data_IF_805038465875
#
_entry.id   IF_805038465875
#
_cell.length_a   1.000
_cell.length_b   1.000
_cell.length_c   1.000
_cell.angle_alpha   90.00
_cell.angle_beta   90.00
_cell.angle_gamma   90.00
#
_symmetry.space_group_name_H-M   'P 1'
#
loop_
_entity.id
_entity.type
_entity.pdbx_description
1 polymer ?
#
# COMPACT_ATOMS: atom_id res chain seq x y z
N UNK A 1 33.31 -0.82 -8.62
CA UNK A 1 32.11 -0.39 -7.75
C UNK A 1 32.85 0.59 -7.35
N UNK A 2 32.32 1.80 -7.79
CA UNK A 2 32.39 3.48 -7.20
C UNK A 2 31.65 3.58 -5.94
N UNK A 3 31.95 3.45 -4.72
CA UNK A 3 31.52 3.42 -3.38
C UNK A 3 30.80 4.99 -3.23
N UNK A 4 31.07 5.74 -4.11
CA UNK A 4 30.27 7.32 -3.98
C UNK A 4 29.01 7.12 -4.78
N UNK A 5 28.66 6.65 -5.43
CA UNK A 5 27.87 6.47 -6.46
C UNK A 5 26.34 5.51 -5.55
N UNK A 6 27.15 4.42 -4.94
CA UNK A 6 26.10 3.47 -4.13
C UNK A 6 25.76 4.11 -2.76
N UNK A 7 26.52 5.15 -2.45
CA UNK A 7 25.88 6.08 -0.86
C UNK A 7 25.03 6.86 -1.12
N UNK A 8 25.59 7.74 -2.54
CA UNK A 8 24.38 8.30 -3.08
C UNK A 8 22.84 7.81 -3.36
N UNK A 9 22.61 6.72 -3.80
CA UNK A 9 21.98 5.96 -4.56
C UNK A 9 20.88 5.45 -3.04
N UNK A 10 21.78 4.68 -2.22
CA UNK A 10 21.21 4.56 -1.18
C UNK A 10 20.56 5.69 -0.01
N UNK A 11 20.59 6.81 0.22
CA UNK A 11 20.26 8.21 0.35
C UNK A 11 19.65 8.06 -0.37
N UNK A 12 19.48 8.69 -1.79
CA UNK A 12 18.20 9.42 -2.43
C UNK A 12 16.71 8.07 -2.40
N UNK A 13 16.93 7.22 -2.14
CA UNK A 13 15.85 5.98 -2.15
C UNK A 13 15.77 5.64 -0.68
N UNK A 14 16.59 5.53 -0.17
CA UNK A 14 16.33 4.56 1.14
C UNK A 14 15.03 5.53 2.40
N UNK A 15 13.76 4.62 2.37
CA UNK A 15 12.91 5.02 3.47
C UNK A 15 13.39 5.42 4.25
N UNK A 16 14.96 5.15 4.93
CA UNK A 16 14.72 5.82 6.21
C UNK A 16 15.67 6.76 5.99
N UNK A 17 16.13 7.60 5.15
CA UNK A 17 16.66 8.76 4.98
C UNK A 17 15.67 10.03 3.89
N UNK A 18 14.91 9.42 3.53
CA UNK A 18 14.06 9.88 2.58
C UNK A 18 12.98 11.14 3.15
N UNK A 19 13.52 12.75 2.73
CA UNK A 19 13.13 13.66 2.92
C UNK A 19 13.82 14.25 4.39
N UNK A 20 15.22 13.38 4.81
CA UNK A 20 15.76 14.36 5.74
C UNK A 20 16.13 15.84 5.99
N UNK A 21 16.65 16.57 4.46
CA UNK A 21 17.40 17.69 4.47
C UNK A 21 15.99 18.68 4.29
N UNK A 22 14.53 18.37 4.02
CA UNK A 22 13.58 19.44 4.15
C UNK A 22 12.46 18.68 4.81
N UNK A 23 12.62 17.66 5.56
CA UNK A 23 12.12 17.48 7.02
C UNK A 23 11.94 18.28 8.21
N UNK A 24 10.79 18.93 8.81
CA UNK A 24 10.54 19.79 9.82
C UNK A 24 11.61 18.96 11.19
N UNK A 25 11.78 19.19 12.46
CA UNK A 25 13.00 18.61 13.57
C UNK A 25 11.28 18.05 13.82
N UNK A 26 10.07 18.98 13.85
CA UNK A 26 9.30 17.91 14.19
C UNK A 26 8.65 16.60 13.72
N UNK A 27 8.98 16.45 13.09
CA UNK A 27 8.61 15.36 11.83
C UNK A 27 9.36 14.21 12.15
N UNK A 28 10.88 14.79 11.76
CA UNK A 28 11.77 14.12 11.72
C UNK A 28 12.07 13.12 13.62
N UNK A 29 11.71 14.14 14.27
CA UNK A 29 11.56 13.33 15.70
C UNK A 29 10.58 12.48 16.35
N UNK A 30 8.84 12.62 15.04
CA UNK A 30 8.33 11.75 15.22
C UNK A 30 8.52 10.17 14.44
N UNK A 31 9.24 10.63 13.59
CA UNK A 31 9.34 9.58 12.82
C UNK A 31 10.76 8.90 13.33
N UNK A 32 11.75 9.30 14.08
CA UNK A 32 12.61 8.62 14.95
C UNK A 32 11.43 7.55 15.82
N UNK A 33 10.72 8.37 17.03
CA UNK A 33 10.38 7.80 18.00
C UNK A 33 9.04 6.66 17.68
N UNK A 34 9.07 6.91 16.41
CA UNK A 34 7.90 5.46 16.04
C UNK A 34 8.74 4.76 15.13
N UNK A 35 9.67 4.88 14.39
CA UNK A 35 10.62 3.95 13.87
C UNK A 35 11.68 3.26 15.51
N UNK A 36 12.06 3.60 16.68
CA UNK A 36 12.19 2.98 17.79
C UNK A 36 11.57 2.01 18.29
N UNK A 37 10.59 2.15 18.04
CA UNK A 37 9.28 1.25 18.40
C UNK A 37 8.69 0.24 17.24
N UNK A 38 9.87 0.02 16.81
CA UNK A 38 8.94 -0.73 15.37
C UNK A 38 9.79 -2.86 15.61
N UNK A 39 9.30 -3.78 15.48
CA UNK A 39 9.69 -4.55 15.08
C UNK A 39 11.16 -4.62 14.36
N UNK A 40 12.19 -5.50 14.91
CA UNK A 40 13.66 -5.88 14.08
C UNK A 40 13.56 -6.11 12.96
N UNK A 41 12.77 -6.32 12.31
CA UNK A 41 12.50 -7.19 10.84
C UNK A 41 11.78 -5.81 10.08
N UNK A 42 10.59 -4.67 10.66
CA UNK A 42 10.76 -3.58 9.96
C UNK A 42 11.95 -2.42 10.29
N UNK A 43 12.73 -2.64 11.11
CA UNK A 43 13.92 -1.30 11.36
C UNK A 43 14.48 -1.68 10.17
N UNK A 44 15.05 -3.26 9.76
CA UNK A 44 15.96 -3.75 9.04
C UNK A 44 15.10 -3.56 7.45
N UNK A 45 14.13 -3.60 7.12
CA UNK A 45 13.42 -2.75 6.06
C UNK A 45 13.82 -1.61 5.85
N UNK A 46 13.44 -0.48 6.66
CA UNK A 46 13.68 0.74 6.25
C UNK A 46 15.53 0.75 6.05
N UNK A 47 16.00 0.31 6.96
CA UNK A 47 17.64 0.99 6.58
C UNK A 47 18.69 -0.21 5.69
N UNK A 48 17.92 -1.32 5.04
CA UNK A 48 18.07 -2.16 4.09
C UNK A 48 18.62 -1.44 2.67
N UNK A 49 19.93 -1.78 2.36
CA UNK A 49 20.34 -1.08 0.80
C UNK A 49 19.25 -2.00 -0.02
N UNK A 50 18.86 -2.81 0.05
CA UNK A 50 18.11 -3.94 -1.01
C UNK A 50 16.72 -3.32 -0.89
N UNK A 51 15.94 -2.61 -0.44
CA UNK A 51 15.00 -1.83 -0.15
C UNK A 51 15.26 -0.63 -1.33
N UNK A 52 16.37 0.12 -0.76
CA UNK A 52 16.64 1.43 -2.33
C UNK A 52 16.74 0.53 -3.13
N UNK A 53 17.44 -0.70 -3.20
CA UNK A 53 18.16 -0.76 -4.64
C UNK A 53 16.60 -0.95 -5.45
N UNK A 54 15.79 -2.01 -5.01
CA UNK A 54 14.29 -2.03 -5.25
C UNK A 54 13.54 -0.82 -5.60
N UNK A 55 13.77 -0.12 -5.10
CA UNK A 55 13.14 1.57 -5.11
C UNK A 55 13.65 2.72 -6.62
N UNK A 56 15.31 2.03 -6.77
CA UNK A 56 15.98 2.64 -7.51
C UNK A 56 16.00 1.63 -8.91
N UNK A 57 15.25 0.29 -8.74
CA UNK A 57 15.04 -0.13 -9.72
C UNK A 57 13.62 -0.10 -10.74
N UNK A 58 12.49 0.38 -9.79
CA UNK A 58 11.58 0.88 -10.00
C UNK A 58 11.42 2.28 -10.93
N UNK A 59 12.72 3.25 -10.22
CA UNK A 59 12.63 4.21 -11.04
C UNK A 59 12.92 3.91 -12.54
N UNK A 60 13.83 2.96 -12.65
CA UNK A 60 14.07 3.09 -13.96
C UNK A 60 13.19 1.91 -14.69
N UNK A 61 12.08 1.37 -14.21
CA UNK A 61 11.71 0.26 -14.89
C UNK A 61 10.38 1.28 -15.45
N UNK A 62 9.52 2.57 -14.48
CA UNK A 62 8.78 3.20 -14.71
C UNK A 62 9.12 4.43 -14.73
N UNK A 63 10.37 5.10 -15.39
CA UNK A 63 10.79 6.05 -15.95
C UNK A 63 10.86 7.22 -14.65
N UNK A 64 10.82 6.97 -13.19
CA UNK A 64 10.66 7.75 -12.21
C UNK A 64 11.77 8.69 -12.00
N UNK A 65 11.13 10.20 -11.97
CA UNK A 65 12.42 11.02 -11.48
C UNK A 65 12.94 11.15 -10.36
N UNK A 66 13.64 11.86 -9.50
CA UNK A 66 14.34 11.82 -8.14
C UNK A 66 13.45 11.96 -6.94
N UNK A 67 12.36 13.11 -7.11
CA UNK A 67 11.21 13.34 -6.84
C UNK A 67 9.88 12.19 -6.69
N UNK A 68 9.59 11.56 -7.52
CA UNK A 68 9.11 10.19 -7.81
C UNK A 68 9.87 9.29 -7.02
N UNK A 69 11.02 9.12 -7.12
CA UNK A 69 11.42 8.07 -6.36
C UNK A 69 11.22 8.39 -4.76
N UNK A 70 11.60 9.90 -4.37
CA UNK A 70 11.22 10.09 -3.00
C UNK A 70 9.60 9.68 -2.38
N UNK A 71 8.97 10.04 -3.17
CA UNK A 71 7.52 9.66 -3.28
C UNK A 71 6.88 8.34 -2.52
N UNK A 72 8.18 7.75 -3.33
CA UNK A 72 7.69 6.02 -3.48
C UNK A 72 8.39 5.67 -1.91
N UNK A 73 9.70 5.80 -1.49
CA UNK A 73 10.62 5.78 -0.22
C UNK A 73 9.32 6.17 1.29
N UNK A 74 9.01 7.41 0.70
CA UNK A 74 8.28 8.23 1.63
C UNK A 74 7.04 7.05 2.29
N UNK A 75 6.24 6.86 1.39
CA UNK A 75 5.33 5.97 1.52
C UNK A 75 5.35 4.61 1.60
N UNK A 76 6.20 4.18 1.28
CA UNK A 76 7.20 2.71 2.03
C UNK A 76 7.43 3.12 3.69
N UNK A 77 7.91 4.31 3.80
CA UNK A 77 8.44 4.68 5.25
C UNK A 77 6.80 4.97 6.07
N UNK A 78 5.88 5.55 5.53
CA UNK A 78 4.76 5.75 6.02
C UNK A 78 3.92 4.82 6.44
N UNK A 79 3.85 3.72 5.58
CA UNK A 79 3.49 2.12 5.48
C UNK A 79 3.76 1.21 6.87
N UNK A 80 5.29 1.55 6.80
CA UNK A 80 6.02 0.61 8.00
C UNK A 80 5.69 0.87 9.44
N UNK A 81 5.30 2.89 9.08
CA UNK A 81 5.65 3.15 10.86
C UNK A 81 4.04 3.55 11.11
N UNK A 82 3.18 2.76 10.12
CA UNK A 82 1.63 2.55 9.99
C UNK A 82 0.43 4.27 10.43
N UNK A 83 1.50 5.09 9.66
CA UNK A 83 0.88 6.09 9.51
C UNK A 83 -0.09 6.39 8.29
N UNK A 84 0.27 5.35 7.09
CA UNK A 84 -0.61 4.98 6.08
C UNK A 84 -1.23 3.75 5.87
N UNK A 85 -2.32 2.97 5.97
CA UNK A 85 -3.00 2.17 5.23
C UNK A 85 -2.35 1.27 4.28
N UNK A 86 -1.66 -0.16 4.33
CA UNK A 86 -0.98 -0.94 2.99
C UNK A 86 -2.07 -0.61 1.75
N UNK A 87 -3.18 -1.00 1.60
CA UNK A 87 -4.41 -1.01 0.86
C UNK A 87 -4.22 0.35 0.24
N UNK A 88 -4.18 1.46 0.71
CA UNK A 88 -4.38 2.81 0.04
C UNK A 88 -3.06 2.85 -0.86
N UNK A 89 -1.76 1.96 -1.03
CA UNK A 89 -0.97 2.37 -1.64
C UNK A 89 -0.90 2.74 -3.33
N UNK A 90 -2.06 1.94 -3.86
CA UNK A 90 -1.88 2.35 -4.87
C UNK A 90 -2.85 3.76 -5.80
N UNK A 91 -3.39 4.14 -4.96
CA UNK A 91 -4.03 5.70 -5.09
C UNK A 91 -3.44 6.54 -4.61
N UNK A 92 -2.14 6.26 -3.95
CA UNK A 92 -1.49 7.23 -3.41
C UNK A 92 -0.25 7.43 -4.21
N UNK A 93 -0.14 6.47 -4.85
CA UNK A 93 0.93 6.48 -6.23
C UNK A 93 1.11 6.77 -7.00
N UNK A 94 -0.73 6.73 -7.86
CA UNK A 94 -1.16 7.54 -8.75
C UNK A 94 -1.60 8.63 -8.65
N UNK A 95 -2.26 9.00 -7.56
CA UNK A 95 -1.92 10.85 -7.35
C UNK A 95 -0.51 11.24 -7.09
N UNK A 96 0.13 10.87 -5.83
CA UNK A 96 1.61 11.18 -5.86
C UNK A 96 2.26 11.32 -6.91
N UNK A 97 2.38 10.13 -7.78
CA UNK A 97 3.40 10.17 -9.43
C UNK A 97 2.88 10.63 -10.58
N UNK A 98 1.58 11.12 -10.58
CA UNK A 98 0.42 11.33 -11.95
C UNK A 98 0.74 10.41 -13.00
N UNK A 99 0.44 9.09 -12.41
CA UNK A 99 0.61 8.07 -13.21
C UNK A 99 -0.51 7.30 -13.70
N UNK A 100 -0.71 6.44 -14.25
CA UNK A 100 -2.06 5.66 -14.35
C UNK A 100 -2.19 4.80 -13.38
N UNK A 101 -3.55 4.33 -13.29
CA UNK A 101 -3.93 3.65 -11.84
C UNK A 101 -3.16 1.87 -12.14
N UNK A 102 -3.23 1.55 -13.54
CA UNK A 102 -2.50 0.58 -13.65
C UNK A 102 -0.96 0.36 -12.75
N UNK A 103 -0.30 1.61 -13.64
CA UNK A 103 1.37 1.60 -13.25
C UNK A 103 1.43 1.52 -11.74
N UNK A 104 0.76 2.27 -11.23
CA UNK A 104 0.51 2.49 -9.94
C UNK A 104 0.29 1.11 -9.04
N UNK A 105 -0.83 -0.01 -9.73
CA UNK A 105 -0.65 -1.14 -8.89
C UNK A 105 -0.17 -2.11 -9.17
N UNK A 106 0.95 -1.90 -10.56
CA UNK A 106 2.43 -2.50 -11.06
C UNK A 106 3.30 -2.56 -9.97
N UNK A 107 3.36 -1.29 -9.44
CA UNK A 107 4.30 -0.63 -8.94
C UNK A 107 4.11 -1.24 -6.99
N UNK A 108 2.62 -1.29 -7.19
CA UNK A 108 2.54 -1.40 -5.18
C UNK A 108 2.70 -3.25 -5.55
N UNK A 109 2.49 -3.99 -6.13
CA UNK A 109 2.69 -5.68 -6.32
C UNK A 109 3.71 -5.58 -6.52
N UNK A 110 4.87 -5.28 -7.17
CA UNK A 110 6.34 -5.27 -6.87
C UNK A 110 6.72 -4.73 -5.36
N UNK A 111 5.92 -3.83 -4.86
CA UNK A 111 6.37 -3.28 -3.25
C UNK A 111 5.80 -4.41 -2.30
N UNK A 112 4.90 -5.14 -2.61
CA UNK A 112 4.40 -5.92 -1.88
C UNK A 112 4.61 -7.49 -1.66
N UNK A 113 5.56 -7.86 -3.29
CA UNK A 113 5.79 -9.14 -3.25
C UNK A 113 7.19 -9.19 -3.02
N UNK A 114 8.53 -8.22 -3.12
CA UNK A 114 9.55 -8.20 -2.61
C UNK A 114 9.78 -7.53 -1.72
N UNK A 115 9.18 -6.55 -1.23
CA UNK A 115 9.32 -5.91 -0.03
C UNK A 115 8.61 -6.52 1.61
N UNK A 116 7.88 -6.13 1.16
CA UNK A 116 6.20 -5.96 2.25
C UNK A 116 6.12 -8.05 2.79
N UNK A 117 6.26 -8.41 1.84
CA UNK A 117 5.87 -10.04 1.78
C UNK A 117 6.50 -10.95 2.75
N UNK A 118 7.91 -10.46 3.75
CA UNK A 118 8.29 -11.05 4.46
C UNK A 118 8.53 -10.48 6.42
N UNK A 119 7.45 -9.28 6.03
CA UNK A 119 7.80 -9.27 7.04
C UNK A 119 5.69 -8.57 7.41
N UNK A 120 4.57 -8.73 6.58
CA UNK A 120 3.83 -8.62 6.17
C UNK A 120 2.77 -8.33 7.87
N UNK A 121 2.89 -9.89 8.59
CA UNK A 121 2.53 -9.86 9.51
C UNK A 121 2.79 -8.74 10.70
N UNK A 122 3.92 -8.45 10.41
CA UNK A 122 4.60 -7.49 11.29
C UNK A 122 3.53 -5.93 11.03
N UNK A 123 4.41 -5.81 9.96
CA UNK A 123 2.67 -4.69 9.25
C UNK A 123 1.17 -4.61 9.59
N UNK A 124 0.83 -5.87 9.43
CA UNK A 124 -0.43 -5.98 9.73
C UNK A 124 -0.99 -5.84 11.53
N UNK A 125 0.28 -6.05 12.36
CA UNK A 125 -0.02 -5.81 13.53
C UNK A 125 -0.22 -4.53 14.09
N UNK A 126 1.20 -3.90 13.51
CA UNK A 126 1.05 -1.86 13.36
C UNK A 126 0.19 -1.24 12.90
N UNK A 127 -0.95 -1.94 12.09
CA UNK A 127 -1.89 -1.13 11.69
C UNK A 127 -3.42 -1.74 12.30
N UNK A 128 -3.44 -2.64 12.82
CA UNK A 128 -4.33 -3.09 13.45
C UNK A 128 -4.32 -2.47 15.15
N UNK A 129 -2.99 -1.85 15.39
CA UNK A 129 -2.79 -0.98 16.69
C UNK A 129 -3.37 0.30 16.30
N UNK A 130 -2.50 1.09 15.58
CA UNK A 130 -2.92 2.18 14.83
C UNK A 130 -4.36 2.28 14.27
N UNK A 131 -5.22 1.77 13.43
CA UNK A 131 -6.10 1.78 12.97
C UNK A 131 -7.27 0.74 13.19
N UNK A 132 -7.58 0.48 14.33
CA UNK A 132 -7.95 -0.49 14.71
C UNK A 132 -8.22 -2.24 14.12
N UNK A 133 -8.64 -3.24 14.13
CA UNK A 133 -9.42 -4.33 13.67
C UNK A 133 -10.13 -3.38 12.57
N UNK A 134 -9.75 -2.70 11.58
CA UNK A 134 -10.93 -2.77 10.29
C UNK A 134 -10.84 -4.25 9.41
N UNK A 135 -11.69 -5.19 10.29
CA UNK A 135 -12.03 -6.27 9.83
C UNK A 135 -12.53 -6.08 8.81
N UNK A 136 -12.20 -6.46 7.21
CA UNK A 136 -13.24 -6.67 6.31
C UNK A 136 -14.50 -5.99 6.21
N UNK A 137 -14.84 -5.52 5.03
CA UNK A 137 -15.39 -4.96 4.30
C UNK A 137 -16.56 -5.95 4.58
N UNK A 138 -17.90 -5.49 4.78
CA UNK A 138 -18.99 -6.64 4.96
C UNK A 138 -19.45 -6.91 3.42
N UNK A 139 -19.26 -8.74 3.46
CA UNK A 139 -19.55 -9.37 2.18
C UNK A 139 -20.61 -8.69 1.62
N UNK A 140 -20.74 -8.57 0.09
CA UNK A 140 -21.40 -7.67 -0.38
C UNK A 140 -22.88 -8.14 -0.14
N UNK A 141 -23.57 -7.24 0.48
CA UNK A 141 -24.94 -7.77 0.78
C UNK A 141 -25.67 -8.24 -0.81
N UNK A 142 -26.29 -9.72 -0.70
CA UNK A 142 -27.10 -9.98 -1.57
C UNK A 142 -27.98 -8.73 -2.52
N UNK A 143 -27.76 -8.50 -3.76
CA UNK A 143 -28.80 -7.41 -4.15
C UNK A 143 -30.43 -7.72 -3.99
N UNK A 144 -31.09 -6.98 -3.14
CA UNK A 144 -33.11 -7.31 -3.18
C UNK A 144 -33.27 -8.32 -4.70
N UNK A 145 -33.44 -9.32 -4.25
CA UNK A 145 -34.26 -10.20 -5.15
C UNK A 145 -35.23 -9.48 -5.52
N UNK A 146 -35.54 -8.50 -6.61
CA UNK A 146 -36.77 -8.27 -7.25
C UNK A 146 -37.73 -9.43 -7.45
N UNK A 147 -38.97 -9.76 -6.78
CA UNK A 147 -39.82 -10.81 -6.85
C UNK A 147 -39.78 -10.61 -8.35
N UNK A 148 -39.88 -11.24 -9.58
CA UNK A 148 -40.07 -11.80 -10.60
C UNK A 148 -41.59 -11.78 -10.48
N UNK A 149 -42.01 -10.94 -11.32
CA UNK A 149 -43.35 -10.54 -11.80
C UNK A 149 -43.96 -12.76 -11.95
N UNK A 150 -44.57 -12.87 -11.30
CA UNK A 150 -45.50 -14.29 -11.93
C UNK A 150 -46.37 -14.38 -13.15
N UNK A 151 -46.04 -14.38 -13.87
CA UNK A 151 -47.69 -14.55 -15.17
C UNK A 151 -46.85 -15.89 -15.20
N UNK A 152 -47.32 -16.79 -14.98
CA UNK A 152 -47.97 -17.86 -15.49
C UNK A 152 -49.39 -18.78 -16.08
N UNK A 153 -49.35 -18.29 -17.37
CA UNK A 153 -50.43 -18.35 -18.11
C UNK A 153 -51.37 -20.08 -18.01
N UNK A 154 -51.44 -20.49 -16.68
CA UNK A 154 -52.26 -21.80 -16.86
C UNK A 154 -53.20 -22.25 -15.53
N UNK A 155 -53.49 -21.13 -15.05
CA UNK A 155 -54.59 -21.73 -14.10
C UNK A 155 -56.34 -22.03 -15.02
N UNK A 156 -56.30 -22.74 -15.29
CA UNK A 156 -57.90 -23.23 -15.48
C UNK A 156 -58.36 -23.50 -14.55
N UNK A 157 -59.48 -22.93 -14.13
CA UNK A 157 -60.31 -22.87 -12.65
C UNK A 157 -61.77 -23.66 -13.61
N UNK A 158 -61.88 -25.14 -13.38
CA UNK A 158 -62.92 -25.59 -13.90
C UNK A 158 -64.11 -26.40 -13.25
N UNK A 159 -64.84 -25.28 -13.09
CA UNK A 159 -66.21 -25.34 -12.15
C UNK A 159 -67.67 -25.41 -12.60
N UNK A 160 -67.10 -26.80 -13.25
CA UNK A 160 -68.39 -27.85 -13.46
C UNK A 160 -68.84 -29.06 -13.21
N UNK A 161 -68.85 -29.15 -11.97
CA UNK A 161 -69.42 -30.50 -11.40
C UNK A 161 -70.63 -29.95 -10.88
N UNK A 162 -72.17 -31.04 -11.63
CA UNK A 162 -73.23 -30.32 -11.67
C UNK A 162 -73.84 -32.16 -11.01
#
# INVERSE_FOLDING_TARGET
>A
MDTNEDLIKYLDSSPFFVDLENESRISRRRFFNDFQKLPESLKDLLVSTKTADLIFSLSKEFSLNNENMRIVAELIRYVVVGNVYIKYIPDLLASGLSISQENARDITGRIINQLFSPVLEDIKKIQIEKFGKKTAEPAPTPAPVTPSNINNPNNTVDLRNK
#
